data_IF_839010240552
#
_entry.id   IF_839010240552
#
_cell.length_a   1.000
_cell.length_b   1.000
_cell.length_c   1.000
_cell.angle_alpha   90.00
_cell.angle_beta   90.00
_cell.angle_gamma   90.00
#
_symmetry.space_group_name_H-M   'P 1'
#
loop_
_entity.id
_entity.type
_entity.pdbx_description
1 polymer ?
#
# COMPACT_ATOMS: atom_id res chain seq x y z
N UNK A 1 35.34 -0.72 5.21
CA UNK A 1 35.10 0.77 5.36
C UNK A 1 33.69 0.79 4.77
N UNK A 2 32.92 0.66 5.93
CA UNK A 2 31.31 0.76 5.84
C UNK A 2 30.71 2.03 5.08
N UNK A 3 30.04 1.13 3.94
CA UNK A 3 29.34 2.18 2.60
C UNK A 3 28.53 3.34 3.74
N UNK A 4 28.31 4.35 3.21
CA UNK A 4 27.21 5.13 3.81
C UNK A 4 25.89 4.89 3.56
N UNK A 5 24.37 3.90 4.90
CA UNK A 5 23.71 3.69 5.09
C UNK A 5 22.43 4.03 3.35
N UNK A 6 23.08 4.70 3.29
CA UNK A 6 22.74 5.78 1.61
C UNK A 6 22.42 4.52 0.56
N UNK A 7 23.64 3.82 0.50
CA UNK A 7 24.40 3.26 -0.43
C UNK A 7 23.44 1.67 -0.63
N UNK A 8 22.79 1.35 0.70
CA UNK A 8 21.86 0.14 0.65
C UNK A 8 20.48 0.37 0.48
N UNK A 9 19.62 1.81 0.12
CA UNK A 9 18.48 2.02 0.11
C UNK A 9 18.09 1.83 -1.57
N UNK A 10 16.82 1.02 -1.40
CA UNK A 10 16.33 0.89 -2.53
C UNK A 10 16.18 2.02 -3.38
N UNK A 11 16.38 2.40 -4.59
CA UNK A 11 16.59 3.54 -5.51
C UNK A 11 15.18 4.31 -5.60
N UNK A 12 14.03 3.18 -5.58
CA UNK A 12 12.74 4.10 -5.48
C UNK A 12 12.48 4.80 -3.93
N UNK A 13 12.88 4.16 -2.93
CA UNK A 13 12.62 4.86 -1.81
C UNK A 13 14.31 5.85 -1.99
N UNK A 14 15.08 6.12 -2.16
CA UNK A 14 15.68 7.25 -2.83
C UNK A 14 14.93 8.88 -3.54
N UNK A 15 14.43 8.23 -4.66
CA UNK A 15 13.51 8.86 -5.23
C UNK A 15 12.64 9.54 -4.42
N UNK A 16 11.34 8.50 -4.19
CA UNK A 16 10.46 8.93 -2.98
C UNK A 16 10.58 10.06 -1.87
N UNK A 17 12.19 9.99 -1.06
CA UNK A 17 12.43 10.74 -0.31
C UNK A 17 13.15 12.33 -1.26
N UNK A 18 13.62 12.35 -2.25
CA UNK A 18 13.91 13.27 -3.05
C UNK A 18 12.41 14.06 -3.74
N UNK A 19 11.64 13.46 -3.96
CA UNK A 19 9.75 13.91 -4.33
C UNK A 19 9.46 14.61 -3.04
N UNK A 20 9.36 13.61 -2.01
CA UNK A 20 9.05 14.64 -0.46
C UNK A 20 9.91 16.02 -0.07
N UNK A 21 11.26 15.69 -0.47
CA UNK A 21 12.10 17.19 -0.38
C UNK A 21 11.86 17.94 -1.18
N UNK A 22 11.49 17.66 -2.20
CA UNK A 22 11.11 19.05 -3.51
C UNK A 22 9.85 19.22 -3.41
N UNK A 23 8.89 18.65 -2.60
CA UNK A 23 7.46 18.59 -2.51
C UNK A 23 7.33 19.90 -1.32
N UNK A 24 8.20 19.60 -0.28
CA UNK A 24 8.45 20.23 1.38
C UNK A 24 9.03 21.61 0.78
N UNK A 25 10.00 21.66 0.22
CA UNK A 25 11.03 22.59 -0.53
C UNK A 25 10.24 23.64 -1.05
N UNK A 26 9.27 22.98 -2.06
CA UNK A 26 7.86 24.15 -2.90
C UNK A 26 7.20 25.08 -2.47
N UNK A 27 6.37 24.00 -1.41
CA UNK A 27 5.51 24.30 -0.23
C UNK A 27 5.77 25.58 0.70
N UNK A 28 7.28 25.46 1.13
CA UNK A 28 7.65 26.24 1.74
C UNK A 28 8.32 27.71 0.86
N UNK A 29 9.11 27.56 -0.03
CA UNK A 29 9.25 28.63 -1.47
C UNK A 29 7.61 29.65 -1.34
N UNK A 30 6.92 29.03 -1.84
CA UNK A 30 5.03 29.69 -1.73
C UNK A 30 4.90 30.58 -1.30
N UNK A 31 4.79 29.49 0.23
CA UNK A 31 4.38 30.35 1.46
C UNK A 31 4.82 31.25 1.94
N UNK A 32 5.94 31.61 1.92
CA UNK A 32 6.63 32.84 1.69
C UNK A 32 6.95 33.71 0.96
N UNK A 33 6.78 33.63 -0.72
CA UNK A 33 6.49 33.94 -1.44
C UNK A 33 4.86 34.40 -1.38
N UNK A 34 4.26 33.96 -1.09
CA UNK A 34 2.76 34.56 -0.79
C UNK A 34 2.24 35.57 0.37
N UNK A 35 3.20 35.28 1.29
CA UNK A 35 2.99 36.09 2.92
C UNK A 35 3.85 37.44 2.18
N UNK A 36 4.91 37.34 1.19
CA UNK A 36 5.71 38.58 0.91
C UNK A 36 4.52 39.25 0.10
N UNK A 37 3.98 38.58 -0.98
CA UNK A 37 2.98 39.42 -1.69
C UNK A 37 1.96 39.79 -0.76
N UNK A 38 1.44 39.21 0.07
CA UNK A 38 0.08 39.76 0.84
C UNK A 38 0.59 41.01 1.50
N UNK A 39 1.88 40.80 2.22
CA UNK A 39 2.52 41.66 2.83
C UNK A 39 2.78 43.26 1.79
N UNK A 40 3.07 43.01 0.44
CA UNK A 40 3.42 44.32 0.33
C UNK A 40 2.09 44.65 -0.57
N UNK A 41 0.95 43.62 -1.14
CA UNK A 41 -0.24 44.62 -1.43
C UNK A 41 -0.96 45.00 0.42
N UNK A 42 -0.94 45.17 1.24
CA UNK A 42 -0.90 45.88 2.45
C UNK A 42 0.27 47.40 2.33
N UNK A 43 1.30 46.91 2.32
CA UNK A 43 2.12 48.54 2.37
C UNK A 43 1.67 48.99 1.84
N UNK A 44 1.73 48.59 0.17
CA UNK A 44 1.15 49.83 -1.24
C UNK A 44 -0.30 50.13 -0.77
N UNK A 45 -1.16 49.67 -0.27
CA UNK A 45 -2.62 50.41 -0.14
C UNK A 45 -2.56 51.96 0.35
N UNK A 46 -3.09 52.36 -0.91
CA UNK A 46 -3.28 53.84 -0.80
C UNK A 46 -4.19 54.54 0.53
N UNK A 47 -3.87 55.41 0.86
CA UNK A 47 -5.03 55.72 2.44
C UNK A 47 -6.24 56.49 1.22
N UNK A 48 -7.42 55.70 2.07
CA UNK A 48 -8.41 56.00 1.81
C UNK A 48 -9.18 55.00 0.92
N UNK A 49 -8.12 53.88 -0.07
CA UNK A 49 -8.57 52.88 -0.97
C UNK A 49 -8.60 51.77 0.10
N UNK A 50 -9.40 50.60 0.13
CA UNK A 50 -9.72 49.18 0.14
C UNK A 50 -8.44 48.54 -0.16
N UNK A 51 -7.54 48.05 1.18
CA UNK A 51 -6.04 47.65 0.46
C UNK A 51 -6.43 46.00 -0.58
N UNK A 52 -5.98 46.08 -1.67
CA UNK A 52 -6.25 44.86 -2.05
C UNK A 52 -5.65 43.47 -1.63
N UNK A 53 -6.76 42.52 -1.91
CA UNK A 53 -6.62 41.19 -0.81
C UNK A 53 -6.35 40.11 -1.85
N UNK A 54 -5.38 39.20 -1.83
CA UNK A 54 -5.17 38.48 -2.56
C UNK A 54 -6.41 37.38 -2.49
N UNK A 55 -7.05 36.90 -2.97
CA UNK A 55 -8.84 35.97 -3.34
C UNK A 55 -8.26 34.42 -1.60
N UNK A 56 -6.99 33.87 -1.95
CA UNK A 56 -6.93 33.19 -1.15
C UNK A 56 -5.80 33.00 -0.23
N UNK A 57 -6.17 32.21 1.18
CA UNK A 57 -4.75 32.39 2.08
C UNK A 57 -3.53 31.83 1.20
N UNK A 58 -2.20 32.68 1.92
CA UNK A 58 -0.97 31.90 1.46
C UNK A 58 -0.82 30.68 1.85
N UNK A 59 -1.61 29.58 2.62
CA UNK A 59 -1.26 28.22 3.10
C UNK A 59 -2.04 27.54 2.28
N UNK A 60 -3.04 27.73 0.97
CA UNK A 60 -3.28 27.60 0.28
C UNK A 60 -2.81 27.43 -1.10
N UNK A 61 -2.09 28.35 -1.25
CA UNK A 61 -1.09 28.32 -2.34
C UNK A 61 -0.09 27.47 -2.22
N UNK A 62 0.52 27.24 -0.83
CA UNK A 62 1.55 26.09 -0.65
C UNK A 62 0.87 24.81 -0.65
N UNK A 63 -0.16 24.55 0.01
CA UNK A 63 -0.35 23.56 -0.04
C UNK A 63 -0.76 22.93 -1.83
N UNK A 64 -1.34 24.20 -2.90
CA UNK A 64 -1.68 23.70 -4.26
C UNK A 64 -0.13 23.28 -4.76
N UNK A 65 0.61 24.09 -4.94
CA UNK A 65 2.47 23.65 -4.80
C UNK A 65 2.93 21.96 -4.96
N UNK A 66 2.38 22.07 -3.08
CA UNK A 66 2.53 20.94 -2.76
C UNK A 66 1.88 19.60 -3.68
N UNK A 67 0.69 20.22 -3.60
CA UNK A 67 -0.16 18.60 -4.39
C UNK A 67 0.00 18.73 -6.30
N UNK A 68 0.78 19.85 -6.75
CA UNK A 68 1.18 19.91 -8.28
C UNK A 68 2.47 18.88 -8.16
N UNK A 69 3.36 18.91 -7.42
CA UNK A 69 4.27 18.41 -7.11
C UNK A 69 4.58 16.60 -6.87
N UNK A 70 3.57 16.54 -5.60
CA UNK A 70 3.61 15.16 -5.29
C UNK A 70 2.53 14.21 -5.75
N UNK A 71 1.43 14.42 -6.25
CA UNK A 71 0.38 13.66 -7.21
C UNK A 71 1.25 12.85 -8.50
N UNK A 72 1.85 14.10 -9.55
CA UNK A 72 2.19 13.21 -10.90
C UNK A 72 3.24 12.16 -10.37
N UNK A 73 4.48 12.57 -9.41
CA UNK A 73 5.76 12.00 -9.22
C UNK A 73 5.56 10.63 -8.60
N UNK A 74 4.23 10.79 -7.84
CA UNK A 74 3.89 9.62 -7.27
C UNK A 74 3.20 8.76 -7.37
N UNK A 75 2.43 9.30 -8.36
CA UNK A 75 1.69 8.82 -9.66
C UNK A 75 2.57 7.81 -10.34
N UNK A 76 3.78 8.67 -10.99
CA UNK A 76 4.54 7.36 -11.55
C UNK A 76 5.31 6.08 -10.42
N UNK A 77 5.91 6.98 -9.51
CA UNK A 77 6.13 5.57 -8.66
C UNK A 77 5.06 4.11 -8.68
N UNK A 78 3.91 4.90 -8.48
CA UNK A 78 2.56 3.67 -8.03
C UNK A 78 2.60 2.93 -8.89
N UNK A 79 2.05 3.74 -10.56
CA UNK A 79 2.02 2.74 -11.59
C UNK A 79 3.58 1.88 -12.15
N UNK A 80 4.59 2.27 -11.36
CA UNK A 80 5.81 2.10 -11.75
C UNK A 80 5.89 0.24 -11.21
N UNK A 81 5.95 0.17 -9.61
CA UNK A 81 5.31 -0.57 -8.90
C UNK A 81 4.43 -1.85 -9.56
N UNK A 82 3.33 -1.20 -9.85
CA UNK A 82 2.39 -2.03 -10.38
C UNK A 82 2.61 -2.58 -11.85
N UNK A 83 3.49 -2.28 -12.36
CA UNK A 83 4.17 -2.55 -14.20
C UNK A 83 5.08 -3.54 -14.30
N UNK A 84 5.67 -3.34 -13.29
CA UNK A 84 7.24 -3.90 -12.67
C UNK A 84 7.13 -5.02 -12.87
N UNK A 85 6.50 -5.60 -12.10
CA UNK A 85 6.65 -7.66 -11.78
C UNK A 85 5.79 -8.32 -13.29
N UNK A 86 5.25 -7.60 -14.41
CA UNK A 86 4.64 -7.70 -15.43
C UNK A 86 5.86 -7.69 -16.39
N UNK A 87 6.55 -6.88 -16.35
CA UNK A 87 7.86 -6.35 -17.29
C UNK A 87 9.10 -7.74 -16.46
N UNK A 88 9.39 -7.87 -15.47
CA UNK A 88 9.71 -8.71 -15.44
C UNK A 88 9.67 -9.98 -15.30
N UNK A 89 7.91 -10.54 -15.16
CA UNK A 89 7.58 -11.90 -16.18
C UNK A 89 7.82 -12.27 -17.18
N UNK A 90 7.74 -11.07 -18.02
CA UNK A 90 7.73 -10.99 -19.71
C UNK A 90 9.22 -11.45 -20.35
N UNK A 91 10.26 -10.79 -19.22
CA UNK A 91 11.72 -10.36 -19.83
C UNK A 91 12.30 -11.68 -19.77
N UNK A 92 11.57 -12.61 -18.34
CA UNK A 92 12.61 -13.39 -17.98
C UNK A 92 11.28 -14.76 -18.93
N UNK A 93 10.74 -14.69 -19.32
CA UNK A 93 10.14 -15.75 -19.89
C UNK A 93 10.58 -15.46 -21.55
N UNK A 94 11.05 -15.02 -22.10
CA UNK A 94 11.91 -14.11 -23.12
C UNK A 94 12.85 -14.81 -23.48
N UNK A 95 13.54 -14.91 -21.95
CA UNK A 95 15.49 -15.06 -21.71
C UNK A 95 15.55 -17.04 -21.23
N UNK A 96 14.17 -17.55 -21.52
CA UNK A 96 14.20 -18.70 -21.27
C UNK A 96 14.85 -20.00 -22.08
N UNK A 97 15.76 -20.80 -21.58
CA UNK A 97 16.18 -21.68 -22.94
C UNK A 97 15.14 -22.63 -23.07
N UNK A 98 14.93 -23.01 -24.04
CA UNK A 98 14.28 -23.96 -24.94
C UNK A 98 13.69 -24.86 -24.17
N UNK A 99 14.85 -25.66 -23.08
CA UNK A 99 14.47 -26.61 -22.68
C UNK A 99 13.89 -26.53 -21.62
N UNK A 100 13.73 -25.43 -20.78
CA UNK A 100 13.02 -24.98 -19.36
C UNK A 100 12.11 -24.40 -20.09
N UNK A 101 11.64 -24.38 -21.63
CA UNK A 101 10.13 -23.91 -21.73
C UNK A 101 9.20 -24.87 -22.08
N UNK A 102 9.98 -26.10 -22.06
CA UNK A 102 9.07 -27.60 -22.06
C UNK A 102 8.59 -28.16 -21.12
N UNK A 103 9.00 -27.82 -20.26
CA UNK A 103 8.43 -28.05 -18.51
C UNK A 103 6.77 -28.35 -18.39
N UNK A 104 6.26 -28.83 -17.92
CA UNK A 104 4.85 -29.03 -17.09
C UNK A 104 4.67 -27.50 -16.31
N UNK A 105 3.72 -26.60 -16.34
CA UNK A 105 3.67 -25.12 -16.01
C UNK A 105 3.74 -25.43 -14.55
N UNK A 106 3.41 -25.95 -13.86
CA UNK A 106 4.17 -26.00 -12.08
C UNK A 106 5.20 -26.24 -11.77
N UNK A 107 6.24 -26.77 -12.52
CA UNK A 107 7.65 -26.86 -12.59
C UNK A 107 8.33 -25.58 -12.75
N UNK A 108 7.92 -24.77 -14.09
CA UNK A 108 8.19 -23.65 -14.45
C UNK A 108 7.67 -22.54 -13.99
N UNK A 109 6.65 -22.17 -12.72
CA UNK A 109 6.35 -21.76 -11.99
C UNK A 109 7.19 -21.73 -10.87
N UNK A 110 7.55 -22.79 -10.48
CA UNK A 110 8.60 -23.35 -9.26
C UNK A 110 9.76 -22.72 -9.84
N UNK A 111 10.37 -23.36 -10.84
CA UNK A 111 11.71 -22.38 -11.55
C UNK A 111 11.88 -20.70 -11.60
N UNK A 112 10.57 -20.03 -12.32
CA UNK A 112 10.78 -18.59 -11.99
C UNK A 112 10.78 -18.32 -10.43
N UNK A 113 9.90 -18.56 -9.46
CA UNK A 113 9.66 -18.02 -8.36
C UNK A 113 11.19 -18.32 -7.68
N UNK A 114 12.08 -19.35 -7.79
CA UNK A 114 13.43 -19.83 -7.45
C UNK A 114 14.35 -18.95 -7.83
N UNK A 115 14.21 -18.25 -9.40
CA UNK A 115 14.69 -17.45 -9.76
C UNK A 115 14.67 -15.97 -9.62
N UNK A 116 13.38 -15.65 -9.36
CA UNK A 116 13.22 -14.42 -8.23
C UNK A 116 13.89 -14.65 -6.61
N UNK A 117 13.61 -15.50 -6.70
CA UNK A 117 14.51 -15.60 -4.63
C UNK A 117 15.84 -15.34 -5.40
N UNK A 118 17.08 -16.06 -6.31
CA UNK A 118 18.33 -15.28 -6.05
C UNK A 118 18.03 -13.95 -6.98
N UNK A 119 17.59 -13.63 -7.55
CA UNK A 119 17.28 -12.16 -8.39
C UNK A 119 17.51 -11.19 -6.79
N UNK A 120 16.39 -10.93 -6.14
CA UNK A 120 16.76 -10.61 -4.88
C UNK A 120 17.05 -11.03 -3.62
N UNK A 121 17.57 -11.97 -3.75
CA UNK A 121 18.42 -11.96 -2.25
C UNK A 121 17.41 -13.07 -1.12
N UNK A 122 16.71 -13.71 -1.67
CA UNK A 122 16.00 -14.92 -1.37
C UNK A 122 16.69 -16.46 -1.32
N UNK A 123 16.25 -17.28 -0.56
CA UNK A 123 16.77 -18.45 -0.46
C UNK A 123 16.14 -19.55 -1.46
N UNK A 124 16.37 -19.61 -2.08
CA UNK A 124 16.38 -21.10 -3.70
C UNK A 124 15.96 -22.14 -3.25
N UNK A 125 15.53 -23.39 -3.95
CA UNK A 125 15.29 -24.57 -3.62
C UNK A 125 16.15 -25.37 -4.44
N UNK A 126 17.01 -24.95 -5.62
CA UNK A 126 17.93 -25.25 -5.94
C UNK A 126 18.55 -23.85 -6.49
N UNK A 127 19.94 -24.38 -6.93
CA UNK A 127 20.59 -23.23 -6.83
C UNK A 127 21.51 -23.99 -8.63
N UNK A 128 21.21 -23.87 -9.92
CA UNK A 128 21.91 -24.66 -10.74
C UNK A 128 22.12 -22.85 -11.93
N UNK A 129 23.39 -23.45 -12.48
CA UNK A 129 23.84 -22.45 -13.72
C UNK A 129 22.58 -21.72 -14.52
N UNK A 130 21.70 -22.42 -14.68
CA UNK A 130 20.69 -21.66 -16.02
C UNK A 130 19.69 -20.60 -14.51
N UNK A 131 19.43 -21.31 -14.06
CA UNK A 131 18.58 -20.24 -12.59
C UNK A 131 19.42 -18.84 -12.21
N UNK A 132 20.64 -18.88 -12.11
CA UNK A 132 21.65 -17.82 -11.83
C UNK A 132 21.40 -16.84 -13.01
N UNK A 133 21.34 -17.39 -14.47
CA UNK A 133 21.61 -16.43 -15.54
C UNK A 133 20.11 -15.72 -15.53
N UNK A 134 18.76 -16.38 -15.54
CA UNK A 134 17.73 -15.91 -15.13
C UNK A 134 17.65 -14.60 -14.05
N UNK A 135 17.97 -15.53 -13.01
CA UNK A 135 18.45 -14.47 -11.83
C UNK A 135 19.04 -13.10 -12.17
N UNK A 136 20.07 -13.00 -12.75
CA UNK A 136 20.75 -11.99 -13.10
C UNK A 136 20.05 -11.22 -14.38
N UNK A 137 19.54 -11.36 -15.45
CA UNK A 137 18.47 -11.11 -16.34
C UNK A 137 17.40 -10.24 -16.06
N UNK A 138 16.85 -11.24 -14.58
CA UNK A 138 15.48 -10.27 -13.46
C UNK A 138 16.12 -9.19 -12.82
N UNK A 139 17.15 -9.36 -12.17
CA UNK A 139 17.81 -8.19 -11.17
C UNK A 139 18.25 -7.02 -11.89
N UNK A 140 19.28 -7.04 -13.09
CA UNK A 140 19.38 -6.27 -13.86
C UNK A 140 18.07 -5.47 -14.10
N UNK A 141 17.24 -6.34 -15.30
CA UNK A 141 15.87 -5.45 -15.44
C UNK A 141 15.54 -4.76 -14.37
N UNK A 142 15.47 -5.67 -13.13
CA UNK A 142 14.45 -5.23 -11.91
C UNK A 142 15.69 -3.06 -11.62
N UNK A 143 16.60 -3.54 -11.76
CA UNK A 143 17.51 -2.51 -11.51
C UNK A 143 16.96 -1.10 -12.78
N UNK A 144 17.25 -1.49 -13.71
CA UNK A 144 16.81 -0.36 -15.10
C UNK A 144 15.53 0.21 -15.07
N UNK A 145 14.22 -0.88 -14.52
CA UNK A 145 13.46 -0.32 -14.15
C UNK A 145 12.88 0.84 -13.12
N UNK A 146 13.80 0.45 -12.01
CA UNK A 146 13.75 1.05 -11.20
C UNK A 146 14.56 2.48 -10.88
N UNK A 147 15.34 2.96 -12.08
CA UNK A 147 15.86 4.18 -12.59
C UNK A 147 15.31 4.80 -13.17
N UNK A 148 14.88 4.14 -14.44
CA UNK A 148 13.68 4.62 -15.47
C UNK A 148 12.18 5.42 -14.02
N UNK A 149 11.25 4.50 -13.74
CA UNK A 149 10.53 4.66 -12.52
C UNK A 149 10.63 5.99 -11.69
N UNK A 150 12.32 5.96 -11.24
CA UNK A 150 13.00 7.47 -10.21
C UNK A 150 12.95 8.75 -11.14
N UNK A 151 13.84 8.06 -12.28
CA UNK A 151 13.97 9.46 -13.28
C UNK A 151 12.17 10.08 -13.41
N UNK A 152 11.57 9.42 -14.12
CA UNK A 152 10.28 9.76 -14.90
C UNK A 152 9.28 10.21 -13.64
N UNK A 153 9.63 9.72 -12.72
CA UNK A 153 8.80 10.64 -10.92
C UNK A 153 9.32 11.60 -10.98
N UNK A 154 11.20 11.88 -10.77
CA UNK A 154 11.45 13.36 -10.40
C UNK A 154 11.34 14.27 -11.67
N UNK A 155 11.32 13.59 -12.99
CA UNK A 155 11.08 14.79 -14.13
C UNK A 155 9.72 15.26 -13.59
N UNK A 156 8.66 14.89 -13.65
CA UNK A 156 7.20 14.68 -13.72
C UNK A 156 7.22 15.06 -12.46
N UNK A 157 7.45 15.67 -11.66
CA UNK A 157 7.61 16.40 -9.97
C UNK A 157 8.37 17.64 -10.26
N UNK A 158 9.31 17.89 -11.12
CA UNK A 158 9.96 19.03 -11.22
C UNK A 158 9.48 19.63 -11.61
N UNK A 159 8.37 19.03 -13.06
CA UNK A 159 7.28 19.56 -14.16
C UNK A 159 5.90 20.30 -13.16
N UNK A 160 5.57 19.76 -12.78
CA UNK A 160 4.55 20.17 -11.45
C UNK A 160 5.22 21.37 -10.59
N UNK A 161 6.56 21.33 -10.17
CA UNK A 161 6.56 22.22 -9.22
C UNK A 161 6.82 23.45 -10.21
N UNK A 162 7.84 23.75 -11.16
CA UNK A 162 7.93 24.41 -11.92
C UNK A 162 7.20 25.20 -12.55
N UNK A 163 5.58 24.26 -13.15
CA UNK A 163 4.43 24.67 -13.75
C UNK A 163 3.66 25.55 -12.65
N UNK A 164 3.18 25.17 -11.47
CA UNK A 164 3.01 25.74 -10.32
C UNK A 164 3.13 27.38 -9.94
N UNK A 165 4.67 27.22 -9.52
CA UNK A 165 5.38 28.43 -9.75
C UNK A 165 4.88 29.75 -10.53
N UNK A 166 4.55 29.42 -11.70
CA UNK A 166 4.17 30.33 -12.64
C UNK A 166 2.11 30.88 -12.22
N UNK A 167 2.09 29.88 -11.43
CA UNK A 167 0.67 30.17 -10.87
C UNK A 167 0.36 30.98 -9.57
N UNK A 168 1.54 31.49 -9.20
CA UNK A 168 0.63 32.72 -8.00
C UNK A 168 0.75 33.90 -8.30
N UNK A 169 -0.62 34.05 -8.54
CA UNK A 169 -1.19 35.43 -8.58
C UNK A 169 -2.07 35.61 -7.64
N UNK A 170 -2.68 37.11 -7.37
CA UNK A 170 -3.03 37.89 -6.44
C UNK A 170 -4.67 37.34 -6.93
N UNK A 171 -5.32 37.04 -8.26
CA UNK A 171 -6.53 36.54 -8.99
C UNK A 171 -6.91 34.95 -8.61
N UNK A 172 -5.85 33.96 -8.27
CA UNK A 172 -5.66 32.83 -8.46
C UNK A 172 -6.90 32.16 -7.09
N UNK A 173 -7.44 31.68 -7.74
CA UNK A 173 -8.10 30.15 -6.62
C UNK A 173 -7.81 29.24 -6.06
N UNK A 174 -6.40 29.47 -5.51
CA UNK A 174 -5.89 27.85 -4.91
C UNK A 174 -6.50 27.38 -4.35
N UNK A 175 -7.24 27.64 -3.25
CA UNK A 175 -8.71 27.22 -2.25
C UNK A 175 -9.47 26.49 -3.22
N UNK A 176 -9.91 26.69 -4.15
CA UNK A 176 -11.24 25.54 -4.67
C UNK A 176 -10.22 24.72 -5.71
N UNK A 177 -8.99 24.69 -6.15
CA UNK A 177 -8.26 23.84 -6.64
C UNK A 177 -8.04 22.65 -5.57
N UNK A 178 -7.40 23.11 -4.23
CA UNK A 178 -7.01 21.87 -3.97
C UNK A 178 -7.96 21.18 -2.77
N UNK A 179 -9.22 21.89 -2.83
CA UNK A 179 -10.55 21.65 -1.76
C UNK A 179 -11.25 20.72 -2.66
N UNK A 180 -11.08 20.92 -4.23
CA UNK A 180 -11.52 19.81 -5.12
C UNK A 180 -10.24 18.72 -5.18
N UNK A 181 -9.17 18.95 -5.10
CA UNK A 181 -8.03 17.41 -5.39
C UNK A 181 -8.42 16.64 -3.64
N UNK A 182 -8.76 17.42 -2.79
CA UNK A 182 -9.32 17.02 -1.53
C UNK A 182 -10.64 15.89 -1.46
N UNK A 183 -11.27 16.88 -2.10
CA UNK A 183 -12.68 15.96 -2.07
C UNK A 183 -12.42 14.65 -2.97
N UNK A 184 -11.83 15.17 -4.59
CA UNK A 184 -11.48 13.75 -5.33
C UNK A 184 -11.02 12.87 -4.16
N UNK A 185 -10.04 12.72 -3.65
CA UNK A 185 -9.24 11.50 -2.88
C UNK A 185 -9.67 11.31 -2.18
N UNK A 186 -11.62 11.75 -1.07
CA UNK A 186 -11.91 11.36 -0.35
C UNK A 186 -13.07 10.46 -1.13
N UNK A 187 -13.45 10.95 -2.31
CA UNK A 187 -14.14 10.45 -3.12
C UNK A 187 -13.97 8.56 -3.66
N UNK A 188 -12.61 8.89 -4.02
CA UNK A 188 -11.82 7.71 -4.64
C UNK A 188 -11.59 6.61 -3.18
N UNK A 189 -11.31 7.53 -2.34
CA UNK A 189 -10.96 6.31 -0.85
C UNK A 189 -12.50 5.43 -0.35
N UNK A 190 -13.41 6.52 -0.73
CA UNK A 190 -14.87 5.73 -0.42
C UNK A 190 -15.11 4.38 -1.30
N UNK A 191 -14.98 4.88 -2.58
CA UNK A 191 -15.07 4.04 -3.84
C UNK A 191 -14.40 2.94 -3.67
N UNK A 192 -12.92 3.05 -3.12
CA UNK A 192 -12.15 2.16 -3.13
C UNK A 192 -12.89 0.97 -1.92
N UNK A 193 -12.99 1.89 -0.79
CA UNK A 193 -13.32 0.96 0.48
C UNK A 193 -14.78 0.31 -0.02
N UNK A 194 -15.91 0.68 -0.69
CA UNK A 194 -17.01 0.25 -0.84
C UNK A 194 -16.61 -0.89 -2.24
N UNK A 195 -15.93 -0.56 -2.95
CA UNK A 195 -15.35 -1.91 -4.36
C UNK A 195 -14.63 -2.96 -3.55
N UNK A 196 -14.13 -2.69 -2.18
CA UNK A 196 -13.02 -3.90 -1.66
C UNK A 196 -14.21 -4.35 -0.95
N UNK A 197 -15.30 -3.79 -0.28
CA UNK A 197 -16.17 -4.38 0.21
C UNK A 197 -17.07 -5.76 -0.06
N UNK A 198 -17.68 -5.18 -1.25
CA UNK A 198 -17.87 -6.08 -2.67
C UNK A 198 -16.82 -7.19 -2.85
N UNK A 199 -16.04 -6.93 -3.33
CA UNK A 199 -15.04 -7.83 -3.51
C UNK A 199 -14.55 -9.17 -2.55
N UNK A 200 -14.42 -8.36 -1.48
CA UNK A 200 -14.44 -9.22 -0.46
C UNK A 200 -15.49 -10.36 0.08
N UNK A 201 -16.89 -10.24 -0.11
CA UNK A 201 -18.10 -10.06 -0.14
C UNK A 201 -18.34 -11.29 -1.46
N UNK A 202 -18.48 -10.78 -2.77
CA UNK A 202 -18.42 -11.90 -3.46
C UNK A 202 -17.17 -12.98 -3.61
N UNK A 203 -16.23 -12.95 -3.34
CA UNK A 203 -14.91 -13.82 -3.24
C UNK A 203 -15.66 -14.60 -2.36
N UNK A 204 -16.04 -14.29 -1.13
CA UNK A 204 -16.33 -15.09 0.39
C UNK A 204 -17.54 -15.94 -0.25
N UNK A 205 -18.85 -15.25 -1.39
CA UNK A 205 -19.53 -15.66 -1.46
C UNK A 205 -19.20 -17.70 -2.77
N UNK A 206 -18.59 -16.93 -3.77
CA UNK A 206 -18.39 -17.87 -4.88
C UNK A 206 -17.45 -19.08 -3.60
N UNK A 207 -16.45 -18.83 -3.10
CA UNK A 207 -15.45 -19.90 -2.25
C UNK A 207 -16.46 -20.60 -1.64
N UNK A 208 -17.56 -19.69 -0.49
CA UNK A 208 -18.58 -20.77 -0.49
C UNK A 208 -19.60 -21.73 -1.04
N UNK A 209 -20.08 -20.93 -2.12
CA UNK A 209 -21.13 -22.01 -2.39
C UNK A 209 -20.03 -22.92 -3.72
N UNK A 210 -18.85 -23.22 -3.44
CA UNK A 210 -17.68 -24.32 -3.89
C UNK A 210 -17.96 -24.97 -2.85
N UNK A 211 -17.52 -24.81 -1.81
CA UNK A 211 -17.45 -25.60 -0.82
C UNK A 211 -18.90 -26.16 -0.80
N UNK A 212 -19.84 -25.95 -0.27
CA UNK A 212 -21.42 -25.93 -0.10
C UNK A 212 -21.62 -27.06 -1.06
N UNK A 213 -20.84 -27.29 -2.35
CA UNK A 213 -21.11 -28.07 -3.72
C UNK A 213 -20.42 -29.39 -3.19
N UNK A 214 -19.72 -29.88 -2.44
CA UNK A 214 -18.95 -31.20 -2.08
C UNK A 214 -19.50 -31.45 -0.49
N UNK A 215 -19.55 -30.18 0.25
CA UNK A 215 -20.37 -30.89 1.80
C UNK A 215 -21.42 -29.96 2.09
N UNK A 216 -22.25 -30.71 2.71
CA UNK A 216 -24.05 -30.26 2.95
C UNK A 216 -23.91 -29.75 4.00
N UNK A 217 -24.76 -28.24 3.67
CA UNK A 217 -24.93 -27.57 4.61
C UNK A 217 -25.66 -27.18 5.56
N UNK A 218 -26.57 -28.63 5.67
CA UNK A 218 -27.09 -29.31 6.94
C UNK A 218 -25.88 -30.04 7.89
N UNK A 219 -24.75 -30.41 7.31
CA UNK A 219 -23.79 -31.45 8.17
C UNK A 219 -22.64 -30.11 8.64
N UNK A 220 -22.85 -29.01 7.77
CA UNK A 220 -21.79 -28.02 8.61
C UNK A 220 -22.79 -27.36 9.32
N UNK A 221 -24.11 -27.25 9.62
CA UNK A 221 -24.46 -26.50 11.08
C UNK A 221 -25.12 -27.04 11.82
N UNK A 222 -25.00 -28.37 11.79
CA UNK A 222 -25.43 -28.88 12.87
C UNK A 222 -24.37 -30.02 13.32
N UNK A 223 -23.03 -30.42 12.37
CA UNK A 223 -22.49 -31.34 12.67
C UNK A 223 -21.19 -30.57 13.83
N UNK A 224 -21.51 -31.89 14.43
CA UNK A 224 -20.78 -31.67 16.06
C UNK A 224 -19.52 -31.82 16.52
N UNK A 225 -18.92 -32.12 15.17
CA UNK A 225 -17.67 -33.04 14.72
C UNK A 225 -16.53 -31.39 14.02
N UNK A 226 -15.33 -31.40 14.53
CA UNK A 226 -14.48 -30.19 13.71
C UNK A 226 -13.25 -31.08 13.10
N UNK A 227 -13.13 -31.59 12.46
CA UNK A 227 -11.21 -32.35 11.86
C UNK A 227 -11.54 -31.65 10.28
N UNK A 228 -10.35 -30.56 9.92
CA UNK A 228 -10.49 -29.41 8.86
C UNK A 228 -9.18 -30.65 8.73
N UNK A 229 -8.54 -31.75 8.95
CA UNK A 229 -7.94 -32.38 8.02
C UNK A 229 -8.54 -33.28 7.17
N UNK A 230 -7.77 -32.72 5.85
CA UNK A 230 -8.35 -33.46 4.51
C UNK A 230 -7.02 -34.33 4.16
N UNK A 231 -6.78 -35.50 3.83
CA UNK A 231 -5.75 -36.32 3.26
C UNK A 231 -5.44 -35.46 1.86
N UNK A 232 -4.25 -34.74 1.78
CA UNK A 232 -3.88 -34.35 0.51
C UNK A 232 -3.26 -35.11 -0.30
N UNK A 233 -2.53 -36.25 -0.23
CA UNK A 233 -2.28 -37.36 -0.48
C UNK A 233 -2.87 -38.60 -0.31
N UNK A 234 -2.77 -40.00 -1.51
CA UNK A 234 -3.52 -41.03 -0.67
C UNK A 234 -2.56 -41.95 -0.05
N UNK A 235 -1.65 -41.74 0.47
CA UNK A 235 -0.69 -42.45 1.22
C UNK A 235 -0.82 -41.21 3.01
N UNK A 236 -1.96 -40.61 2.95
CA UNK A 236 -1.65 -39.67 4.18
C UNK A 236 -2.83 -40.18 4.93
N UNK A 237 -2.84 -40.27 6.32
CA UNK A 237 -3.86 -40.84 7.22
C UNK A 237 -4.17 -40.07 7.18
N UNK A 238 -5.24 -39.30 6.81
CA UNK A 238 -6.31 -38.52 7.16
C UNK A 238 -7.67 -38.42 6.46
N UNK A 239 -8.68 -37.57 7.97
CA UNK A 239 -9.71 -38.30 7.58
C UNK A 239 -10.88 -37.72 6.41
N UNK A 240 -12.11 -37.97 6.24
CA UNK A 240 -12.97 -37.20 5.56
C UNK A 240 -13.07 -35.95 5.75
N UNK A 241 -12.52 -34.99 5.54
CA UNK A 241 -12.71 -33.13 6.44
C UNK A 241 -14.23 -33.22 6.98
N UNK A 242 -14.46 -32.87 8.44
CA UNK A 242 -15.59 -32.74 9.07
C UNK A 242 -15.99 -31.20 9.37
N UNK A 243 -16.41 -30.48 8.88
CA UNK A 243 -16.61 -29.04 9.19
C UNK A 243 -18.11 -28.34 10.00
N UNK A 244 -18.05 -29.33 11.40
CA UNK A 244 -19.05 -28.92 11.88
C UNK A 244 -19.09 -27.28 12.93
N UNK A 245 -19.98 -26.58 12.27
CA UNK A 245 -20.38 -25.39 12.76
C UNK A 245 -20.54 -25.03 14.64
N UNK A 246 -21.61 -26.14 14.99
CA UNK A 246 -21.64 -26.15 16.29
C UNK A 246 -20.55 -26.34 17.28
N UNK A 247 -19.40 -26.91 16.96
CA UNK A 247 -17.76 -26.99 17.49
C UNK A 247 -17.62 -25.84 17.97
N UNK A 248 -17.44 -24.79 16.31
CA UNK A 248 -16.76 -23.78 16.71
C UNK A 248 -17.56 -22.83 17.78
N UNK A 249 -19.16 -22.91 17.17
CA UNK A 249 -19.61 -21.64 18.10
C UNK A 249 -19.61 -22.25 19.68
N UNK A 250 -20.00 -23.25 20.35
CA UNK A 250 -19.23 -23.68 21.46
C UNK A 250 -18.17 -23.72 21.98
N UNK A 251 -17.17 -23.58 21.09
CA UNK A 251 -15.92 -23.05 21.41
C UNK A 251 -15.41 -22.24 21.88
N UNK A 252 -16.02 -20.88 21.14
CA UNK A 252 -16.31 -19.78 21.28
C UNK A 252 -17.27 -19.16 22.27
N UNK A 253 -18.25 -19.58 22.46
CA UNK A 253 -19.34 -19.61 24.07
C UNK A 253 -18.46 -19.96 24.99
N UNK A 254 -17.77 -20.87 25.14
CA UNK A 254 -16.76 -21.78 26.40
C UNK A 254 -15.79 -20.51 26.64
N UNK A 255 -15.01 -20.23 25.53
CA UNK A 255 -13.95 -19.40 25.67
C UNK A 255 -14.68 -17.72 26.45
N UNK A 256 -15.41 -17.24 26.07
CA UNK A 256 -16.00 -16.32 26.50
C UNK A 256 -16.63 -16.64 27.44
N UNK A 257 -17.24 -17.14 28.07
CA UNK A 257 -17.73 -17.64 29.58
C UNK A 257 -16.49 -17.94 30.57
N UNK A 258 -15.26 -18.71 30.22
CA UNK A 258 -14.57 -18.90 30.80
C UNK A 258 -13.97 -17.08 31.22
N UNK A 259 -13.59 -16.44 30.28
CA UNK A 259 -13.05 -15.11 30.21
C UNK A 259 -14.11 -13.77 31.07
N UNK A 260 -15.20 -14.26 30.82
CA UNK A 260 -16.44 -13.32 31.78
C UNK A 260 -16.06 -14.06 33.52
N UNK A 261 -16.18 -15.30 33.35
CA UNK A 261 -15.93 -15.83 34.66
C UNK A 261 -14.22 -15.43 35.88
N UNK A 262 -13.44 -15.08 34.61
CA UNK A 262 -12.09 -14.60 35.26
C UNK A 262 -11.90 -13.15 35.30
N UNK A 263 -12.48 -12.62 34.10
CA UNK A 263 -12.13 -11.15 34.14
C UNK A 263 -13.12 -9.82 34.72
N UNK A 264 -13.89 -10.49 35.28
CA UNK A 264 -15.31 -9.89 35.85
C UNK A 264 -14.83 -9.47 37.30
N UNK A 265 -14.47 -10.85 38.30
CA UNK A 265 -13.93 -10.74 39.31
C UNK A 265 -12.61 -9.93 39.95
N UNK A 266 -11.87 -10.11 38.56
CA UNK A 266 -10.40 -9.33 39.04
C UNK A 266 -10.22 -7.78 38.39
N UNK A 267 -11.26 -7.44 37.53
CA UNK A 267 -11.59 -5.91 36.65
C UNK A 267 -12.35 -5.18 38.09
N UNK A 268 -13.56 -5.99 38.66
CA UNK A 268 -14.25 -5.45 39.65
C UNK A 268 -13.35 -5.23 41.03
N UNK A 269 -12.36 -6.33 41.37
CA UNK A 269 -11.45 -6.57 42.89
C UNK A 269 -10.31 -5.01 42.39
N UNK A 270 -9.75 -5.08 40.94
CA UNK A 270 -8.88 -4.08 40.86
C UNK A 270 -10.05 -2.64 41.08
N UNK A 271 -10.68 -2.48 40.81
CA UNK A 271 -11.39 -1.57 41.03
C UNK A 271 -12.06 -0.80 42.22
N UNK A 272 -12.33 -1.98 42.86
CA UNK A 272 -12.03 -1.31 44.31
C UNK A 272 -11.19 -0.85 45.18
N UNK A 273 -9.77 -2.40 44.88
CA UNK A 273 -8.48 -1.98 45.71
C UNK A 273 -8.36 -0.48 44.91
N UNK A 274 -8.07 -0.32 43.78
CA UNK A 274 -7.52 1.42 43.60
C UNK A 274 -8.64 2.27 43.92
N UNK A 275 -10.14 2.07 44.49
CA UNK A 275 -10.88 3.10 44.69
C UNK A 275 -10.36 3.33 46.36
N UNK A 276 -10.36 2.63 47.28
CA UNK A 276 -10.10 2.25 48.25
C UNK A 276 -8.59 2.50 48.91
N UNK A 277 -7.49 1.97 48.13
CA UNK A 277 -6.16 2.29 48.03
C UNK A 277 -5.27 3.40 47.81
N UNK A 278 -5.79 3.81 45.50
CA UNK A 278 -5.21 4.71 45.69
C UNK A 278 -5.65 5.94 45.57
N UNK A 279 -6.32 6.51 46.81
CA UNK A 279 -6.53 7.87 47.46
C UNK A 279 -4.64 8.36 47.05
N UNK A 280 -5.04 10.14 46.47
CA UNK A 280 -3.73 10.88 46.24
C UNK A 280 -3.29 10.91 46.64
#
# INVERSE_FOLDING_TARGET
MDLPVFSQLPVSMIAFLLLMGMALFGYFETLKASNTLTRNLRTNSVAGQKPMRPHSLPLYHGWFRLLCTLIPGFGVLVLGASIKPLLLERTALSNLPAEISSLPQDQLDLFLLDAQKIAFGGIPSSDTPQLQEIANIMASTSGMLNLVVAVLAIALAAVGFYWSKGKLSVDFRARNKVETAILVLMVAAAALAVLTTFGIVFSLVFETAKFFKVYSILDFLFGTLWSPQIAIRADQVGQTGSFGAVALFLGTFIIMLIAIIVAVPIGLGSAIYLSEYATD
#
